data_IF_587843800493
#
_entry.id   IF_587843800493
#
_cell.length_a   1.000
_cell.length_b   1.000
_cell.length_c   1.000
_cell.angle_alpha   90.00
_cell.angle_beta   90.00
_cell.angle_gamma   90.00
#
_symmetry.space_group_name_H-M   'P 1'
#
loop_
_entity.id
_entity.type
_entity.pdbx_description
1 polymer ?
#
# COMPACT_ATOMS: atom_id res chain seq x y z
N UNK A 1 8.56 -8.16 -8.73
CA UNK A 1 8.10 -7.19 -7.39
C UNK A 1 7.97 -5.62 -7.90
N UNK A 2 6.94 -5.58 -8.11
CA UNK A 2 6.18 -4.07 -9.40
C UNK A 2 4.83 -4.57 -8.87
N UNK A 3 4.28 -5.46 -8.17
CA UNK A 3 2.81 -5.77 -8.10
C UNK A 3 1.79 -4.74 -7.34
N UNK A 4 2.99 -3.99 -6.69
CA UNK A 4 2.02 -2.44 -6.32
C UNK A 4 1.62 -1.46 -7.21
N UNK A 5 2.83 -1.43 -8.40
CA UNK A 5 3.41 -0.33 -9.28
C UNK A 5 2.26 -0.94 -10.33
N UNK A 6 2.49 -1.84 -10.63
CA UNK A 6 1.01 -2.72 -11.83
C UNK A 6 -0.18 -2.36 -11.34
N UNK A 7 -0.55 -2.45 -9.86
CA UNK A 7 -2.03 -2.78 -8.93
C UNK A 7 -2.39 -1.43 -9.81
N UNK A 8 -1.62 0.05 -8.88
CA UNK A 8 -1.82 1.44 -9.39
C UNK A 8 -2.21 1.96 -10.65
N UNK A 9 -1.26 1.16 -11.77
CA UNK A 9 -0.92 1.46 -12.86
C UNK A 9 -2.63 1.08 -13.92
N UNK A 10 -3.43 0.07 -13.04
CA UNK A 10 -4.46 -0.20 -13.56
C UNK A 10 -5.35 0.53 -12.55
N UNK A 11 -5.21 0.94 -11.70
CA UNK A 11 -6.31 2.36 -10.89
C UNK A 11 -6.54 3.23 -11.59
N UNK A 12 -5.27 3.71 -11.75
CA UNK A 12 -5.02 5.33 -12.75
C UNK A 12 -5.59 6.21 -11.80
N UNK A 13 -5.94 6.43 -10.52
CA UNK A 13 -6.29 7.13 -10.15
C UNK A 13 -5.40 7.46 -8.37
N UNK A 14 -5.38 8.40 -7.80
CA UNK A 14 -4.90 8.64 -6.37
C UNK A 14 -5.74 7.34 -5.44
N UNK A 15 -4.72 6.40 -4.55
CA UNK A 15 -5.38 5.27 -3.63
C UNK A 15 -4.80 5.66 -2.54
N UNK A 16 -5.86 6.04 -1.18
CA UNK A 16 -5.27 6.47 -0.12
C UNK A 16 -4.18 5.47 0.57
N UNK A 17 -3.34 5.82 1.59
CA UNK A 17 -2.05 4.70 1.73
C UNK A 17 -3.10 3.67 2.75
N UNK A 18 -3.48 4.31 3.62
CA UNK A 18 -3.83 3.26 4.98
C UNK A 18 -2.67 3.03 5.44
N UNK A 19 -2.92 2.70 6.81
CA UNK A 19 -1.84 2.85 8.11
C UNK A 19 -2.18 2.17 9.44
N UNK A 20 -3.43 0.96 9.14
CA UNK A 20 -3.63 0.00 10.10
C UNK A 20 -2.60 -1.23 10.63
N UNK A 21 -3.19 -0.60 11.49
CA UNK A 21 -2.19 -2.40 12.39
C UNK A 21 -2.60 -3.56 11.87
N UNK A 22 -1.73 -4.72 12.27
CA UNK A 22 -2.63 -6.28 11.89
C UNK A 22 -3.63 -6.63 12.51
N UNK A 23 -3.75 -5.89 13.80
CA UNK A 23 -5.13 -6.53 14.98
C UNK A 23 -6.17 -5.57 14.47
N UNK A 24 -6.16 -4.36 13.29
CA UNK A 24 -6.97 -3.45 12.96
C UNK A 24 -7.32 -3.58 11.89
N UNK A 25 -8.72 -3.81 11.18
CA UNK A 25 -9.38 -4.30 10.09
C UNK A 25 -8.97 -2.69 9.13
N UNK A 26 -7.81 -3.53 8.00
CA UNK A 26 -8.09 -2.23 6.85
C UNK A 26 -8.81 -1.53 6.44
N UNK A 27 -9.40 0.31 6.29
CA UNK A 27 -9.96 0.50 6.01
C UNK A 27 -10.09 0.01 4.18
N UNK A 28 -11.44 -0.47 3.69
CA UNK A 28 -11.22 -0.80 2.11
C UNK A 28 -10.64 0.32 1.21
N UNK A 29 -10.35 -0.26 -0.06
CA UNK A 29 -9.79 0.86 -1.70
C UNK A 29 -8.61 1.23 -1.01
N UNK A 30 -7.74 1.01 -0.29
CA UNK A 30 -6.88 1.68 0.24
C UNK A 30 -5.33 0.39 0.06
N UNK A 31 -3.95 1.17 -0.22
CA UNK A 31 -2.44 0.47 -0.49
C UNK A 31 -2.36 -0.58 0.53
N UNK A 32 -2.61 -0.01 1.99
CA UNK A 32 -3.24 -1.21 3.58
C UNK A 32 -3.80 -2.45 2.91
N UNK A 33 -5.34 -2.27 2.57
CA UNK A 33 -6.10 -3.32 2.37
C UNK A 33 -5.57 -4.41 1.26
N UNK A 34 -5.22 -3.50 -0.06
CA UNK A 34 -4.64 -4.10 -1.29
C UNK A 34 -3.64 -5.18 -0.69
N UNK A 35 -2.11 -4.65 0.04
CA UNK A 35 -1.27 -5.50 0.86
C UNK A 35 -1.59 -6.36 1.76
N UNK A 36 -3.32 -6.68 1.93
CA UNK A 36 -3.60 -7.49 2.72
C UNK A 36 -4.51 -8.69 2.02
N UNK A 37 -5.00 -8.07 0.63
CA UNK A 37 -5.59 -8.47 0.08
C UNK A 37 -5.49 -10.65 -0.05
N UNK A 38 -6.68 -11.42 -0.30
CA UNK A 38 -6.17 -12.66 -0.35
C UNK A 38 -5.96 -12.80 -2.03
N UNK A 39 -6.63 -11.79 -2.93
CA UNK A 39 -6.32 -11.24 -4.01
C UNK A 39 -4.56 -10.88 -4.76
N UNK A 40 -3.97 -10.60 -3.97
CA UNK A 40 -2.67 -10.44 -4.77
C UNK A 40 -1.94 -11.31 -5.03
N UNK A 41 -0.65 -11.40 -5.94
CA UNK A 41 0.41 -12.32 -5.88
C UNK A 41 0.71 -13.19 -5.22
N UNK A 42 1.10 -13.15 -3.90
CA UNK A 42 1.63 -13.55 -2.85
C UNK A 42 0.35 -13.98 -1.98
N UNK A 43 -0.92 -13.82 -2.26
CA UNK A 43 -2.28 -14.84 -1.80
C UNK A 43 -2.50 -14.52 0.05
N UNK A 44 -2.18 -13.19 0.39
CA UNK A 44 -2.62 -12.41 1.84
C UNK A 44 -1.64 -11.28 1.79
N UNK A 45 -0.56 -11.49 2.88
CA UNK A 45 0.28 -10.61 3.32
C UNK A 45 1.40 -10.61 2.73
N UNK A 46 1.88 -9.58 2.56
CA UNK A 46 3.21 -8.78 2.42
C UNK A 46 4.40 -8.79 3.08
N UNK A 47 3.60 -8.82 4.82
CA UNK A 47 4.08 -8.57 6.02
C UNK A 47 4.56 -10.00 6.31
N UNK A 48 5.93 -10.55 6.30
CA UNK A 48 5.78 -12.67 6.13
C UNK A 48 5.39 -12.36 7.90
N UNK A 49 6.27 -11.60 8.74
CA UNK A 49 5.93 -11.71 10.54
C UNK A 49 4.88 -11.10 10.82
N UNK A 50 4.51 -12.59 11.65
CA UNK A 50 2.88 -12.67 12.33
C UNK A 50 3.27 -11.27 13.74
N UNK A 51 2.23 -10.23 13.85
CA UNK A 51 2.77 -9.13 14.93
C UNK A 51 3.37 -7.75 13.85
N UNK A 52 4.10 -7.77 12.94
CA UNK A 52 4.36 -7.33 12.34
C UNK A 52 4.06 -7.32 10.78
N UNK A 53 2.98 -7.76 10.54
CA UNK A 53 2.25 -7.47 9.04
C UNK A 53 1.81 -6.39 8.33
N UNK A 54 1.15 -5.42 9.49
CA UNK A 54 0.10 -4.12 9.27
C UNK A 54 1.20 -3.11 8.66
N UNK A 55 0.83 -1.98 8.46
CA UNK A 55 1.14 -0.76 8.20
C UNK A 55 2.20 -0.52 6.90
N UNK A 56 1.74 -1.71 5.75
CA UNK A 56 2.26 -1.87 4.69
C UNK A 56 1.92 -0.54 4.03
N UNK A 57 1.13 0.46 4.26
CA UNK A 57 0.59 1.78 3.36
C UNK A 57 1.08 2.71 4.02
N UNK A 58 2.14 2.58 5.62
CA UNK A 58 3.49 3.24 5.71
C UNK A 58 4.70 3.11 5.29
N UNK A 59 4.87 2.52 5.36
CA UNK A 59 6.73 1.80 5.27
C UNK A 59 7.19 1.30 3.53
N UNK A 60 6.13 1.06 2.47
CA UNK A 60 6.07 0.90 0.96
C UNK A 60 6.56 1.67 0.23
N UNK A 61 5.28 2.78 0.29
CA UNK A 61 5.34 4.18 -0.27
C UNK A 61 6.25 5.12 -0.35
N UNK A 62 7.31 5.52 0.68
CA UNK A 62 8.66 6.28 0.82
C UNK A 62 9.48 5.59 0.33
N UNK A 63 9.90 4.27 -0.21
CA UNK A 63 10.40 3.70 -0.66
C UNK A 63 10.44 3.47 -2.25
N UNK A 64 8.91 3.28 -2.47
CA UNK A 64 8.85 3.49 -4.04
C UNK A 64 8.69 5.18 -4.54
N UNK A 65 8.29 5.74 -3.59
CA UNK A 65 8.74 7.50 -4.21
C UNK A 65 10.04 7.35 -4.15
N UNK A 66 10.87 6.84 -3.60
CA UNK A 66 12.70 7.41 -3.46
C UNK A 66 12.93 6.65 -4.31
N UNK A 67 12.31 5.46 -5.06
CA UNK A 67 12.70 4.70 -6.66
C UNK A 67 11.98 4.98 -7.83
N UNK A 68 11.52 6.43 -7.82
CA UNK A 68 10.57 6.71 -8.38
C UNK A 68 9.51 6.56 -9.48
N UNK A 69 9.16 5.30 -8.74
CA UNK A 69 7.98 4.45 -9.30
C UNK A 69 7.01 4.90 -9.50
N UNK A 70 6.30 5.58 -8.34
CA UNK A 70 5.23 6.00 -7.48
C UNK A 70 5.01 7.74 -7.00
N UNK A 71 4.17 8.17 -7.29
CA UNK A 71 4.11 9.61 -6.57
C UNK A 71 3.48 9.52 -5.25
N UNK A 72 3.83 10.20 -4.19
CA UNK A 72 2.86 10.43 -2.98
C UNK A 72 2.96 11.70 -2.34
N UNK A 73 1.45 11.75 -1.97
CA UNK A 73 1.17 13.17 -1.23
C UNK A 73 2.06 13.40 0.02
N UNK A 74 2.13 14.49 0.69
CA UNK A 74 3.11 14.80 1.79
C UNK A 74 2.00 15.86 2.54
N UNK A 75 0.34 15.27 2.69
CA UNK A 75 -0.25 16.41 3.60
C UNK A 75 -0.18 15.78 5.48
N UNK A 76 -0.52 16.43 6.07
CA UNK A 76 -0.56 16.43 7.36
C UNK A 76 -1.11 14.89 7.83
N UNK A 77 -2.15 14.69 6.92
CA UNK A 77 -2.46 13.54 7.28
C UNK A 77 -3.73 12.82 5.69
N UNK A 78 -3.93 11.47 5.51
CA UNK A 78 -4.36 11.18 4.41
C UNK A 78 -4.20 11.06 3.04
N UNK A 79 -2.79 10.80 3.29
CA UNK A 79 -1.84 10.72 2.61
C UNK A 79 -2.33 9.47 1.36
N UNK A 80 -2.13 9.74 -0.07
CA UNK A 80 -2.48 8.89 -0.97
C UNK A 80 -1.04 8.99 -1.84
N UNK A 81 -1.22 7.51 -2.76
CA UNK A 81 -0.11 7.33 -3.77
C UNK A 81 -0.99 6.86 -5.18
N UNK A 82 -0.64 7.47 -6.13
CA UNK A 82 -0.24 6.85 -7.62
C UNK A 82 0.93 6.52 -8.40
N UNK A 83 0.56 5.61 -9.09
CA UNK A 83 1.62 5.24 -10.33
C UNK A 83 2.24 6.40 -11.25
N UNK A 84 3.36 6.43 -11.69
CA UNK A 84 3.83 7.40 -12.24
C UNK A 84 4.24 6.83 -14.31
#
# INVERSE_FOLDING_TARGET
MTDLHQMLSEHKDWMELGSADEQKPAKPGTVESWGRSEDIPVGGWYGLKKGLRGRFGMYLPPLMEKLGLEEVTHDPKGNKMKAK
#
